data_IF_379874926069
#
_entry.id   IF_379874926069
#
_cell.length_a   1.000
_cell.length_b   1.000
_cell.length_c   1.000
_cell.angle_alpha   90.00
_cell.angle_beta   90.00
_cell.angle_gamma   90.00
#
_symmetry.space_group_name_H-M   'P 1'
#
loop_
_entity.id
_entity.type
_entity.pdbx_description
1 polymer ?
#
# COMPACT_ATOMS: atom_id res chain seq x y z
N UNK A 1 13.88 42.26 14.58
CA UNK A 1 13.10 41.86 13.41
C UNK A 1 12.65 40.45 13.59
N UNK A 2 11.21 40.44 14.45
CA UNK A 2 10.58 38.67 15.06
C UNK A 2 10.33 38.66 13.48
N UNK A 3 10.51 36.87 13.20
CA UNK A 3 9.81 36.35 12.35
C UNK A 3 9.21 35.81 12.90
N UNK A 4 7.88 36.10 11.83
CA UNK A 4 6.33 35.50 11.87
C UNK A 4 6.16 33.91 11.75
N UNK A 5 6.05 33.42 13.15
CA UNK A 5 5.16 31.73 12.86
C UNK A 5 4.33 31.84 11.58
N UNK A 6 4.36 30.68 10.43
CA UNK A 6 3.39 30.54 9.16
C UNK A 6 2.22 30.12 10.43
N UNK A 7 1.10 30.34 9.65
CA UNK A 7 -0.20 30.37 10.01
C UNK A 7 -0.56 29.16 10.18
N UNK A 8 -1.42 28.69 11.04
CA UNK A 8 -1.77 27.16 11.30
C UNK A 8 -2.55 26.71 10.45
N UNK A 9 -2.28 25.71 9.38
CA UNK A 9 -3.16 24.86 8.51
C UNK A 9 -4.65 24.65 9.32
N UNK A 10 -5.84 25.62 9.17
CA UNK A 10 -6.76 25.25 9.05
C UNK A 10 -7.10 24.10 8.50
N UNK A 11 -8.50 23.15 9.48
CA UNK A 11 -8.80 22.04 9.21
C UNK A 11 -9.56 22.12 7.97
N UNK A 12 -8.45 21.42 6.55
CA UNK A 12 -9.50 21.32 5.18
C UNK A 12 -11.11 20.31 5.65
N UNK A 13 -11.86 20.99 5.66
CA UNK A 13 -13.34 20.82 5.26
C UNK A 13 -12.74 20.08 4.00
N UNK A 14 -13.44 18.75 4.66
CA UNK A 14 -13.30 16.98 3.72
C UNK A 14 -14.77 17.81 2.56
N UNK A 15 -14.32 18.13 1.34
CA UNK A 15 -15.36 18.69 0.33
C UNK A 15 -15.95 17.51 0.20
N UNK A 16 -17.41 17.21 0.19
CA UNK A 16 -18.04 16.35 -0.86
C UNK A 16 -17.61 16.84 -2.19
N UNK A 17 -17.32 15.57 -3.20
CA UNK A 17 -17.13 15.74 -4.08
C UNK A 17 -18.18 15.88 -5.44
N UNK A 18 -18.15 17.06 -5.91
CA UNK A 18 -19.50 17.21 -6.71
C UNK A 18 -19.80 16.58 -7.78
N UNK A 19 -18.56 15.69 -8.19
CA UNK A 19 -19.03 14.37 -9.44
C UNK A 19 -19.49 12.72 -8.51
N UNK A 20 -20.34 12.27 -8.43
CA UNK A 20 -20.56 11.20 -8.01
C UNK A 20 -19.30 9.53 -8.47
N UNK A 21 -19.01 9.22 -7.46
CA UNK A 21 -18.80 7.99 -8.08
C UNK A 21 -18.76 7.17 -9.30
N UNK A 22 -17.52 6.66 -10.32
CA UNK A 22 -17.88 5.84 -11.39
C UNK A 22 -17.39 4.89 -10.86
N UNK A 23 -17.81 4.20 -11.22
CA UNK A 23 -17.18 2.17 -11.18
C UNK A 23 -16.45 2.03 -9.84
N UNK A 24 -16.72 2.44 -8.72
CA UNK A 24 -16.37 2.61 -7.50
C UNK A 24 -15.03 3.64 -7.43
N UNK A 25 -14.61 4.40 -8.65
CA UNK A 25 -13.92 5.32 -8.76
C UNK A 25 -13.59 6.31 -8.25
N UNK A 26 -13.37 6.77 -7.43
CA UNK A 26 -13.52 9.00 -6.92
C UNK A 26 -13.20 9.88 -8.11
N UNK A 27 -13.71 10.75 -8.72
CA UNK A 27 -13.21 12.07 -8.60
C UNK A 27 -12.36 12.85 -8.47
N UNK A 28 -11.27 13.02 -8.90
CA UNK A 28 -9.71 13.52 -8.43
C UNK A 28 -10.13 15.22 -8.32
N UNK A 29 -9.49 15.68 -7.60
CA UNK A 29 -9.47 17.07 -6.93
C UNK A 29 -8.12 17.52 -7.62
N UNK A 30 -8.07 18.50 -8.54
CA UNK A 30 -7.06 19.48 -8.73
C UNK A 30 -6.94 20.76 -8.75
N UNK A 31 -6.30 21.61 -8.17
CA UNK A 31 -5.88 23.06 -7.73
C UNK A 31 -5.07 22.85 -8.79
N UNK A 32 -5.96 24.49 -9.82
CA UNK A 32 -5.26 24.89 -11.04
C UNK A 32 -3.92 25.89 -10.06
N UNK A 33 -2.96 25.33 -10.84
CA UNK A 33 -1.66 26.39 -10.16
C UNK A 33 -1.48 27.71 -10.44
N UNK A 34 -0.72 28.42 -10.12
CA UNK A 34 -0.14 29.76 -10.34
C UNK A 34 0.83 29.90 -11.55
N UNK A 35 1.02 30.64 -12.82
CA UNK A 35 1.91 30.61 -13.41
C UNK A 35 3.07 30.48 -13.61
N UNK A 36 3.85 30.72 -12.34
CA UNK A 36 4.60 31.01 -11.74
C UNK A 36 5.30 29.93 -11.58
N UNK A 37 4.17 28.68 -11.02
CA UNK A 37 4.05 27.17 -10.95
C UNK A 37 4.71 26.38 -11.69
N UNK A 38 4.38 27.01 -13.10
CA UNK A 38 3.79 26.06 -14.26
C UNK A 38 5.10 26.01 -14.91
N UNK A 39 5.75 24.83 -15.71
CA UNK A 39 6.94 24.75 -16.69
C UNK A 39 6.84 25.74 -17.78
N UNK A 40 7.51 26.56 -18.51
CA UNK A 40 7.46 27.48 -19.42
C UNK A 40 7.11 26.85 -20.42
N UNK A 41 6.58 25.06 -20.89
CA UNK A 41 6.21 24.89 -21.86
C UNK A 41 4.76 24.66 -21.51
N UNK A 42 4.19 25.04 -20.43
CA UNK A 42 3.27 25.24 -20.05
C UNK A 42 2.15 26.79 -19.97
N UNK A 43 3.21 27.80 -19.39
CA UNK A 43 3.01 29.00 -19.36
C UNK A 43 3.90 30.03 -19.98
N UNK A 44 4.00 29.66 -21.22
CA UNK A 44 5.14 30.26 -21.72
C UNK A 44 5.27 32.11 -21.75
N UNK A 45 6.34 32.53 -21.53
CA UNK A 45 6.29 33.96 -20.90
C UNK A 45 5.62 34.37 -19.56
N UNK A 46 5.51 33.28 -18.67
CA UNK A 46 4.91 33.48 -17.80
C UNK A 46 3.62 33.70 -17.76
N UNK A 47 2.64 32.96 -19.02
CA UNK A 47 1.41 33.62 -19.51
C UNK A 47 0.22 32.50 -19.16
N UNK A 48 -1.06 32.51 -18.58
CA UNK A 48 -1.29 31.40 -17.70
C UNK A 48 -1.99 30.74 -19.07
N UNK A 49 -2.89 29.47 -19.23
CA UNK A 49 -3.31 29.02 -20.08
C UNK A 49 -4.73 29.49 -20.45
N UNK A 50 -5.33 29.57 -21.78
CA UNK A 50 -6.53 30.24 -22.16
C UNK A 50 -7.69 29.89 -21.38
N UNK A 51 -7.65 29.09 -21.47
CA UNK A 51 -8.87 28.09 -20.48
C UNK A 51 -8.55 26.70 -19.90
N UNK A 52 -9.33 26.61 -19.23
CA UNK A 52 -8.97 25.44 -18.59
C UNK A 52 -8.68 24.03 -18.96
N UNK A 53 -9.83 23.61 -20.39
CA UNK A 53 -9.13 22.60 -21.28
C UNK A 53 -7.73 22.45 -21.66
N UNK A 54 -7.51 23.72 -21.85
CA UNK A 54 -6.26 23.87 -22.63
C UNK A 54 -5.15 23.32 -21.45
N UNK A 55 -5.22 23.38 -20.35
CA UNK A 55 -4.15 23.27 -19.57
C UNK A 55 -4.61 21.94 -19.30
N UNK A 56 -5.31 21.32 -18.96
CA UNK A 56 -5.29 19.62 -18.66
C UNK A 56 -5.16 19.25 -20.18
N UNK A 57 -5.48 19.67 -21.27
CA UNK A 57 -4.76 19.10 -22.55
C UNK A 57 -3.15 18.88 -22.59
N UNK A 58 -2.90 20.27 -22.30
CA UNK A 58 -1.25 20.43 -22.38
C UNK A 58 -1.02 19.77 -21.08
N UNK A 59 -1.19 19.75 -20.14
CA UNK A 59 -0.50 18.82 -18.86
C UNK A 59 -0.39 17.44 -18.79
N UNK A 60 -1.35 16.57 -19.05
CA UNK A 60 -2.04 14.94 -19.18
C UNK A 60 -2.28 14.83 -20.40
N UNK A 61 -2.63 14.94 -21.51
CA UNK A 61 -3.34 14.49 -22.44
C UNK A 61 -2.80 15.37 -23.66
N UNK A 62 -1.09 14.98 -23.82
CA UNK A 62 -1.22 16.35 -24.90
C UNK A 62 -1.70 15.29 -26.63
N UNK A 63 -1.30 13.84 -26.57
CA UNK A 63 -1.27 13.13 -27.61
C UNK A 63 -2.86 12.69 -27.97
N UNK A 64 -3.75 13.11 -26.61
CA UNK A 64 -4.97 12.70 -27.21
C UNK A 64 -6.23 14.21 -26.24
N UNK A 65 -6.70 14.93 -26.93
CA UNK A 65 -7.44 16.33 -26.69
C UNK A 65 -8.76 15.82 -26.46
N UNK A 66 -8.75 14.77 -27.73
CA UNK A 66 -10.43 13.96 -27.75
C UNK A 66 -10.88 13.31 -26.41
N UNK A 67 -10.16 13.08 -25.23
CA UNK A 67 -9.96 12.65 -23.83
C UNK A 67 -11.22 13.92 -22.97
N UNK A 68 -9.86 14.70 -23.12
CA UNK A 68 -10.61 16.17 -22.47
C UNK A 68 -11.95 16.55 -23.01
N UNK A 69 -11.86 16.87 -24.38
CA UNK A 69 -13.03 17.76 -24.78
C UNK A 69 -14.80 16.58 -24.18
N UNK A 70 -14.49 15.53 -24.32
CA UNK A 70 -15.25 14.46 -24.02
C UNK A 70 -16.11 14.56 -22.35
N UNK A 71 -15.05 14.96 -21.49
CA UNK A 71 -15.00 14.89 -19.95
C UNK A 71 -15.95 16.12 -20.27
N UNK A 72 -15.66 17.58 -20.67
CA UNK A 72 -16.16 18.47 -21.05
C UNK A 72 -17.69 18.46 -21.22
N UNK A 73 -17.93 18.00 -22.51
CA UNK A 73 -19.37 17.72 -22.83
C UNK A 73 -20.36 16.74 -22.01
N UNK A 74 -19.49 15.72 -21.50
CA UNK A 74 -20.39 15.34 -20.76
C UNK A 74 -20.69 15.96 -19.04
N UNK A 75 -20.24 17.25 -18.79
CA UNK A 75 -20.43 17.33 -17.36
C UNK A 75 -19.39 16.71 -16.56
N UNK A 76 -18.90 16.54 -16.65
CA UNK A 76 -17.86 15.64 -15.39
C UNK A 76 -16.74 16.71 -15.50
N UNK A 77 -16.18 17.72 -15.98
CA UNK A 77 -15.12 19.08 -15.36
C UNK A 77 -16.15 19.50 -14.51
N UNK A 78 -16.03 19.60 -13.08
CA UNK A 78 -16.96 20.75 -12.07
C UNK A 78 -15.93 21.28 -11.09
N UNK A 79 -16.71 22.76 -10.80
CA UNK A 79 -15.96 23.69 -9.88
C UNK A 79 -16.36 22.78 -8.08
N UNK A 80 -15.88 23.27 -7.46
CA UNK A 80 -16.44 22.83 -5.88
C UNK A 80 -17.90 23.25 -5.48
N UNK A 81 -18.64 23.85 -5.93
CA UNK A 81 -20.08 23.96 -6.21
C UNK A 81 -20.54 22.90 -7.04
N UNK A 82 -19.95 22.44 -7.91
CA UNK A 82 -21.13 22.09 -8.57
C UNK A 82 -21.07 22.33 -10.27
N UNK A 83 -20.69 23.37 -10.56
CA UNK A 83 -20.87 24.50 -11.74
C UNK A 83 -19.93 23.94 -12.66
N UNK A 84 -20.61 23.42 -13.39
CA UNK A 84 -20.39 22.70 -14.68
C UNK A 84 -19.48 23.10 -15.77
N UNK A 85 -18.24 22.65 -15.93
CA UNK A 85 -17.26 23.80 -16.40
C UNK A 85 -17.39 23.88 -18.37
N UNK A 86 -17.07 24.06 -19.24
CA UNK A 86 -17.35 24.10 -20.70
C UNK A 86 -15.73 24.28 -21.11
N UNK A 87 -15.38 24.03 -22.37
CA UNK A 87 -14.00 23.61 -23.00
C UNK A 87 -14.02 25.16 -23.11
N UNK A 88 -14.44 26.33 -22.93
CA UNK A 88 -14.48 27.32 -23.34
C UNK A 88 -14.23 28.35 -21.68
N UNK A 89 -14.19 27.48 -20.82
CA UNK A 89 -14.31 27.64 -19.19
C UNK A 89 -12.68 28.81 -19.18
N UNK A 90 -12.80 29.97 -18.36
CA UNK A 90 -11.39 30.46 -18.71
C UNK A 90 -10.53 29.85 -17.45
N UNK A 91 -9.20 30.11 -17.53
CA UNK A 91 -8.17 29.62 -16.30
C UNK A 91 -7.98 30.31 -15.40
N UNK A 92 -8.41 30.07 -14.34
CA UNK A 92 -8.65 30.70 -13.05
C UNK A 92 -7.25 30.04 -12.11
N UNK A 93 -6.22 31.29 -11.91
CA UNK A 93 -5.12 29.75 -10.70
C UNK A 93 -5.54 30.17 -9.75
N UNK A 94 -5.24 28.99 -8.46
CA UNK A 94 -5.94 29.02 -7.32
C UNK A 94 -7.21 27.88 -7.21
N UNK A 95 -8.02 28.06 -8.30
CA UNK A 95 -9.50 27.21 -8.21
C UNK A 95 -9.46 25.75 -8.25
N UNK A 96 -10.63 25.05 -8.10
CA UNK A 96 -10.95 23.69 -7.50
C UNK A 96 -11.32 23.07 -8.54
N UNK A 97 -11.40 22.10 -9.25
CA UNK A 97 -11.75 21.54 -10.24
C UNK A 97 -11.89 20.19 -9.90
N UNK A 98 -12.85 19.46 -10.57
CA UNK A 98 -13.09 18.27 -10.05
C UNK A 98 -13.38 17.27 -11.31
N UNK A 99 -12.55 16.19 -11.54
CA UNK A 99 -12.38 15.43 -12.92
C UNK A 99 -12.63 13.90 -12.75
N UNK A 100 -12.51 13.50 -14.05
CA UNK A 100 -12.16 11.84 -14.06
C UNK A 100 -10.81 11.80 -14.90
N UNK A 101 -9.83 11.15 -13.87
CA UNK A 101 -8.94 10.75 -15.15
C UNK A 101 -9.30 9.80 -15.99
N UNK A 102 -8.99 9.52 -16.98
CA UNK A 102 -8.95 8.56 -18.52
C UNK A 102 -7.81 7.23 -17.28
N UNK A 103 -9.05 6.07 -17.51
CA UNK A 103 -7.74 5.06 -17.42
C UNK A 103 -7.24 4.14 -18.19
N UNK A 104 -6.33 3.91 -18.29
CA UNK A 104 -5.04 3.10 -19.19
C UNK A 104 -5.69 1.94 -19.15
N UNK A 105 -5.05 0.94 -19.75
CA UNK A 105 -5.83 -0.62 -19.79
C UNK A 105 -5.07 -1.29 -18.57
N UNK A 106 -5.60 -1.28 -17.79
CA UNK A 106 -4.80 -2.18 -16.41
C UNK A 106 -5.14 -3.67 -16.97
N UNK A 107 -4.30 -4.64 -16.83
CA UNK A 107 -4.14 -5.56 -16.84
C UNK A 107 -5.13 -6.64 -15.66
N UNK A 108 -5.99 -7.33 -15.54
CA UNK A 108 -6.98 -7.91 -14.83
C UNK A 108 -5.63 -8.64 -14.00
N UNK A 109 -6.16 -8.30 -12.61
CA UNK A 109 -5.71 -8.76 -11.07
C UNK A 109 -6.34 -9.80 -10.52
N UNK A 110 -5.97 -10.51 -9.21
CA UNK A 110 -6.55 -11.37 -8.81
C UNK A 110 -7.50 -10.52 -8.32
N UNK A 111 -8.81 -11.23 -7.99
CA UNK A 111 -9.94 -10.28 -7.71
C UNK A 111 -10.65 -11.45 -6.46
N UNK A 112 -9.98 -12.47 -6.19
CA UNK A 112 -10.54 -13.80 -5.24
C UNK A 112 -10.45 -12.68 -3.91
N UNK A 113 -11.14 -12.35 -3.04
CA UNK A 113 -11.37 -11.50 -1.87
C UNK A 113 -12.59 -12.15 -0.81
N UNK A 114 -11.82 -13.31 -0.80
CA UNK A 114 -13.27 -13.88 0.54
C UNK A 114 -13.42 -12.96 1.95
N UNK A 115 -14.61 -12.86 2.01
CA UNK A 115 -14.88 -12.28 3.43
C UNK A 115 -14.94 -12.66 4.63
N UNK A 116 -13.85 -12.49 5.27
CA UNK A 116 -13.23 -13.04 6.57
C UNK A 116 -14.27 -12.31 7.70
N UNK A 117 -14.86 -11.33 7.69
CA UNK A 117 -16.15 -10.53 8.68
C UNK A 117 -16.27 -9.59 8.12
N UNK A 118 -17.90 -8.91 8.30
CA UNK A 118 -18.76 -8.29 8.31
C UNK A 118 -19.53 -7.66 9.13
N UNK A 119 -19.51 -6.60 9.34
CA UNK A 119 -20.64 -5.68 10.19
C UNK A 119 -21.43 -4.86 10.28
N UNK A 120 -22.40 -3.95 10.45
CA UNK A 120 -22.68 -3.17 9.83
C UNK A 120 -21.65 -1.92 9.58
N UNK A 121 -20.62 -1.77 10.04
CA UNK A 121 -19.41 -0.59 10.76
C UNK A 121 -17.80 -1.06 9.54
N UNK A 122 -18.04 -2.24 9.38
CA UNK A 122 -16.56 -2.42 8.91
C UNK A 122 -16.41 -4.17 8.01
N UNK A 123 -16.12 -3.84 6.92
CA UNK A 123 -15.64 -5.18 6.29
C UNK A 123 -14.07 -5.75 6.09
N UNK A 124 -13.73 -7.07 6.69
CA UNK A 124 -12.50 -7.52 6.40
C UNK A 124 -12.32 -8.76 5.30
N UNK A 125 -11.67 -8.77 4.59
CA UNK A 125 -11.12 -9.51 2.90
C UNK A 125 -9.82 -9.96 3.60
N UNK A 126 -9.79 -11.12 2.62
CA UNK A 126 -8.75 -12.00 2.81
C UNK A 126 -8.25 -11.70 1.06
N UNK A 127 -7.05 -10.32 1.10
CA UNK A 127 -6.57 -9.83 0.11
C UNK A 127 -5.82 -10.88 -0.84
N UNK A 128 -5.69 -11.11 -2.05
CA UNK A 128 -4.38 -12.44 -2.82
C UNK A 128 -3.17 -11.02 -2.90
N UNK A 129 -2.16 -11.80 -3.15
CA UNK A 129 -0.81 -11.22 -4.10
C UNK A 129 -1.33 -10.35 -5.00
N UNK A 130 0.09 -9.66 -5.47
CA UNK A 130 -0.29 -8.94 -6.54
C UNK A 130 -1.85 -7.60 -6.55
N UNK A 131 -2.82 -7.54 -6.20
CA UNK A 131 -3.73 -6.45 -5.71
C UNK A 131 -3.39 -5.31 -5.30
N UNK A 132 -3.56 -4.50 -5.57
CA UNK A 132 -3.14 -2.93 -5.01
C UNK A 132 -4.50 -2.82 -3.91
N UNK A 133 -4.12 -2.32 -2.97
CA UNK A 133 -4.97 -1.80 -1.89
C UNK A 133 -5.72 -0.84 -2.12
N UNK A 134 -5.13 0.46 -2.91
CA UNK A 134 -5.93 1.66 -3.07
C UNK A 134 -5.26 1.71 -4.54
N UNK A 135 -5.99 2.82 -5.38
CA UNK A 135 -5.62 3.39 -6.21
C UNK A 135 -4.19 4.37 -6.28
N UNK A 136 -2.95 3.82 -7.02
CA UNK A 136 -1.95 4.38 -6.86
C UNK A 136 -1.01 4.18 -7.74
N UNK A 137 -0.20 5.31 -9.29
CA UNK A 137 0.63 4.47 -10.40
C UNK A 137 -0.38 4.59 -11.03
N UNK A 138 -0.05 3.30 -11.62
CA UNK A 138 -0.87 2.28 -13.11
C UNK A 138 -2.14 2.10 -12.70
N UNK A 139 -2.85 1.53 -11.54
CA UNK A 139 -3.39 1.01 -11.07
C UNK A 139 -4.72 1.58 -10.22
N UNK A 140 -5.92 1.89 -10.75
CA UNK A 140 -7.09 2.64 -10.27
C UNK A 140 -8.20 1.45 -10.07
N UNK A 141 -8.53 1.63 -11.07
CA UNK A 141 -9.71 0.30 -11.24
C UNK A 141 -9.08 -1.22 -10.76
N UNK A 142 -7.94 -1.45 -10.55
CA UNK A 142 -7.80 -3.03 -10.64
C UNK A 142 -7.21 -2.51 -9.03
N UNK A 143 -7.83 -2.52 -8.34
CA UNK A 143 -7.39 -2.34 -6.69
C UNK A 143 -8.45 -2.90 -5.85
N UNK A 144 -8.16 -3.72 -4.53
CA UNK A 144 -9.32 -3.90 -3.63
C UNK A 144 -10.47 -2.90 -3.39
N UNK A 145 -10.21 -1.68 -3.38
CA UNK A 145 -10.83 -0.78 -2.67
C UNK A 145 -12.33 -0.51 -3.92
N UNK A 146 -11.49 -0.12 -5.22
CA UNK A 146 -12.16 -0.24 -6.29
C UNK A 146 -13.52 -1.10 -6.86
N UNK A 147 -12.62 -2.72 -6.80
CA UNK A 147 -13.73 -4.08 -6.60
C UNK A 147 -14.51 -4.19 -5.87
N UNK A 148 -13.87 -3.98 -4.69
CA UNK A 148 -14.86 -3.83 -3.43
C UNK A 148 -16.22 -3.27 -3.22
N UNK A 149 -15.68 -1.55 -3.78
CA UNK A 149 -17.08 -0.76 -3.72
C UNK A 149 -18.04 -1.16 -4.72
N UNK A 150 -17.40 -1.71 -5.61
CA UNK A 150 -18.18 -2.45 -7.00
C UNK A 150 -19.02 -3.62 -6.71
N UNK A 151 -18.55 -4.15 -5.93
CA UNK A 151 -19.07 -5.41 -5.18
C UNK A 151 -19.93 -5.74 -4.23
N UNK A 152 -19.72 -4.56 -3.20
CA UNK A 152 -20.71 -4.56 -2.28
C UNK A 152 -21.35 -2.96 -2.39
N UNK A 153 -21.61 -2.52 -3.88
CA UNK A 153 -22.53 -1.62 -4.19
C UNK A 153 -22.36 -0.01 -2.92
N UNK A 154 -21.09 -0.50 -2.30
CA UNK A 154 -20.91 0.79 -1.37
C UNK A 154 -19.66 1.48 -1.53
N UNK A 155 -20.23 2.87 -2.17
CA UNK A 155 -19.49 4.12 -2.58
C UNK A 155 -18.24 4.49 -0.81
N UNK A 156 -18.94 4.31 0.07
CA UNK A 156 -18.22 5.00 1.46
C UNK A 156 -17.18 4.05 1.84
N UNK A 157 -16.63 2.82 1.52
CA UNK A 157 -15.81 1.68 1.63
C UNK A 157 -14.91 2.95 1.41
N UNK A 158 -13.58 2.53 2.46
CA UNK A 158 -12.06 3.02 2.76
C UNK A 158 -11.45 2.03 3.40
N UNK A 159 -10.47 2.13 3.22
CA UNK A 159 -9.29 1.08 3.81
C UNK A 159 -8.66 1.68 5.52
N UNK A 160 -8.85 0.64 5.94
CA UNK A 160 -8.15 1.78 7.54
C UNK A 160 -7.14 1.44 7.62
N UNK A 161 -6.52 0.45 7.15
CA UNK A 161 -4.88 0.22 6.84
C UNK A 161 -4.71 -0.14 5.34
N UNK A 162 -3.53 -0.51 5.24
CA UNK A 162 -3.36 -1.11 3.98
C UNK A 162 -2.09 -1.80 4.06
N UNK A 163 -2.24 -2.88 2.76
CA UNK A 163 -0.71 -3.84 2.53
C UNK A 163 -0.80 -3.19 1.79
N UNK A 164 1.16 -3.86 0.94
CA UNK A 164 1.72 -3.60 0.17
C UNK A 164 1.01 -4.61 -1.40
N UNK A 165 1.07 -3.91 -2.15
CA UNK A 165 0.44 -5.02 -3.47
C UNK A 165 0.62 -6.62 -3.66
N UNK A 166 2.22 -6.71 -3.34
CA UNK A 166 2.46 -8.60 -3.60
C UNK A 166 2.24 -8.84 -2.25
N UNK A 167 1.83 -7.78 -1.09
CA UNK A 167 1.23 -8.90 0.37
C UNK A 167 0.08 -9.39 0.31
N UNK A 168 -0.33 -10.32 0.43
CA UNK A 168 -1.36 -11.63 0.81
C UNK A 168 -1.85 -11.01 2.16
N UNK A 169 -3.27 -11.42 2.55
CA UNK A 169 -3.91 -11.57 3.70
C UNK A 169 -4.90 -10.72 4.26
N UNK A 170 -5.02 -10.48 5.49
CA UNK A 170 -6.72 -9.98 6.19
C UNK A 170 -5.74 -8.18 5.84
N UNK A 171 -7.37 -7.82 5.59
CA UNK A 171 -7.33 -6.26 5.22
C UNK A 171 -9.00 -5.54 5.73
N UNK A 172 -8.67 -4.66 6.48
CA UNK A 172 -9.66 -4.18 6.74
C UNK A 172 -10.39 -2.98 6.40
N UNK A 173 -11.57 -2.30 5.65
CA UNK A 173 -12.90 -1.52 5.31
C UNK A 173 -13.52 -0.89 5.98
N UNK A 174 -13.69 0.28 6.69
CA UNK A 174 -14.57 1.02 7.22
C UNK A 174 -15.67 1.29 5.93
N UNK A 175 -16.90 0.63 6.28
CA UNK A 175 -18.14 0.77 6.01
C UNK A 175 -19.14 1.80 5.47
N UNK A 176 -19.12 2.51 6.88
CA UNK A 176 -19.57 4.22 6.99
C UNK A 176 -18.22 5.23 7.23
N UNK A 177 -19.20 6.39 7.36
CA UNK A 177 -18.17 7.75 7.31
C UNK A 177 -17.68 7.76 9.09
N UNK A 178 -18.90 7.25 10.10
CA UNK A 178 -18.79 7.60 11.06
C UNK A 178 -17.63 6.02 11.55
N UNK A 179 -17.98 5.20 10.93
CA UNK A 179 -16.96 4.18 11.44
C UNK A 179 -15.49 4.48 10.77
N UNK A 180 -15.06 5.40 9.59
CA UNK A 180 -13.53 5.64 9.52
C UNK A 180 -12.97 6.07 10.92
N UNK A 181 -13.19 7.14 11.79
CA UNK A 181 -12.01 7.87 12.58
C UNK A 181 -11.86 6.35 13.42
N UNK A 182 -12.74 5.70 14.52
CA UNK A 182 -12.57 5.54 15.22
C UNK A 182 -11.60 4.31 15.28
N UNK A 183 -11.98 3.71 14.33
CA UNK A 183 -10.92 2.03 13.36
C UNK A 183 -9.20 2.57 12.92
N UNK A 184 -9.40 3.95 12.48
CA UNK A 184 -8.12 4.61 12.16
C UNK A 184 -7.24 4.59 13.31
N UNK A 185 -7.61 5.40 14.59
CA UNK A 185 -7.65 5.88 15.60
C UNK A 185 -7.01 4.55 16.44
N UNK A 186 -7.36 3.45 16.33
CA UNK A 186 -6.87 1.95 16.65
C UNK A 186 -5.78 1.66 16.29
N UNK A 187 -5.50 1.83 14.87
CA UNK A 187 -4.72 1.86 14.08
C UNK A 187 -2.92 2.56 14.57
N UNK A 188 -3.91 3.45 14.97
CA UNK A 188 -2.68 5.03 15.21
C UNK A 188 -2.12 4.38 16.43
N UNK A 189 -3.26 4.29 17.68
CA UNK A 189 -3.06 4.19 19.26
C UNK A 189 -2.00 2.61 19.01
N UNK A 190 -1.84 1.89 17.83
CA UNK A 190 -1.51 0.49 18.07
C UNK A 190 -2.24 -0.26 19.15
N UNK A 191 -3.67 -0.13 18.92
CA UNK A 191 -4.60 -0.99 19.77
C UNK A 191 -4.84 -2.05 19.19
N UNK A 192 -4.56 -2.57 18.06
CA UNK A 192 -4.41 -3.63 17.48
C UNK A 192 -2.97 -5.25 17.42
N UNK A 193 -3.50 -6.16 17.40
CA UNK A 193 -2.54 -7.19 17.56
C UNK A 193 -1.92 -7.64 16.19
N UNK A 194 -1.06 -7.68 15.47
CA UNK A 194 -0.80 -8.42 14.37
C UNK A 194 0.09 -9.13 14.00
N UNK A 195 0.07 -10.59 13.25
CA UNK A 195 0.96 -11.34 13.01
C UNK A 195 1.15 -11.52 11.61
N UNK A 196 2.35 -11.55 11.13
CA UNK A 196 2.43 -12.18 10.05
C UNK A 196 3.30 -13.31 9.67
N UNK A 197 3.06 -13.97 8.74
CA UNK A 197 3.57 -15.44 8.23
C UNK A 197 4.71 -14.86 6.97
N UNK A 198 5.88 -15.36 7.22
CA UNK A 198 6.60 -14.92 6.25
C UNK A 198 7.27 -16.37 5.36
N UNK A 199 7.56 -16.53 4.55
CA UNK A 199 8.99 -17.60 4.10
C UNK A 199 10.06 -16.92 3.72
N UNK A 200 11.31 -17.13 4.35
CA UNK A 200 12.20 -16.55 3.73
C UNK A 200 14.25 -17.09 4.70
N UNK A 201 15.31 -17.24 3.93
CA UNK A 201 16.15 -18.32 4.54
C UNK A 201 16.60 -17.76 6.11
N UNK A 202 17.14 -18.90 6.72
CA UNK A 202 17.47 -18.71 7.99
C UNK A 202 18.83 -17.67 8.40
N UNK A 203 18.65 -16.84 9.18
CA UNK A 203 19.85 -15.64 8.82
C UNK A 203 21.25 -16.44 9.25
N UNK A 204 22.23 -15.78 8.75
CA UNK A 204 23.28 -16.30 8.50
C UNK A 204 24.34 -16.04 9.55
N UNK A 205 24.31 -15.55 10.68
CA UNK A 205 24.76 -14.96 12.03
C UNK A 205 23.90 -16.13 12.73
N UNK A 206 24.68 -16.53 13.59
CA UNK A 206 24.34 -17.79 14.23
C UNK A 206 23.34 -17.30 15.29
N UNK A 207 23.59 -15.81 15.97
CA UNK A 207 23.34 -15.61 17.17
C UNK A 207 22.21 -14.82 16.99
N UNK A 208 21.98 -14.19 15.75
CA UNK A 208 20.39 -14.16 14.89
C UNK A 208 19.49 -15.20 15.16
N UNK A 209 19.97 -15.90 14.38
CA UNK A 209 19.52 -17.35 13.89
C UNK A 209 18.98 -18.20 14.93
N UNK A 210 19.76 -18.43 16.12
CA UNK A 210 19.33 -18.93 17.81
C UNK A 210 18.07 -17.94 18.19
N UNK A 211 18.65 -16.69 18.47
CA UNK A 211 17.42 -16.42 19.06
C UNK A 211 15.91 -16.06 17.93
N UNK A 212 15.94 -16.15 16.80
CA UNK A 212 15.19 -15.94 16.17
C UNK A 212 14.22 -17.47 16.09
N UNK A 213 14.92 -18.49 16.41
CA UNK A 213 13.83 -20.14 16.66
C UNK A 213 13.52 -20.46 17.89
N UNK A 214 13.98 -19.38 19.24
CA UNK A 214 13.49 -19.51 20.52
C UNK A 214 12.29 -18.89 20.60
N UNK A 215 11.41 -19.24 21.46
CA UNK A 215 10.11 -18.75 21.97
C UNK A 215 9.77 -17.60 21.85
N UNK A 216 10.60 -16.46 22.42
CA UNK A 216 10.57 -14.88 22.56
C UNK A 216 10.94 -14.35 21.00
N UNK A 217 11.82 -14.82 20.33
CA UNK A 217 11.56 -14.70 19.11
C UNK A 217 13.12 -13.74 18.88
N UNK A 218 13.74 -12.84 17.94
CA UNK A 218 14.27 -11.48 17.43
C UNK A 218 13.76 -10.25 17.82
N UNK A 219 14.39 -9.55 18.84
CA UNK A 219 13.33 -8.07 18.58
C UNK A 219 14.41 -7.82 17.29
N UNK A 220 14.24 -7.12 16.14
CA UNK A 220 14.53 -6.73 15.34
C UNK A 220 14.60 -4.92 15.18
N UNK A 221 15.23 -4.30 15.69
CA UNK A 221 15.12 -2.72 15.78
C UNK A 221 15.87 -1.76 14.76
N UNK A 222 15.32 -0.72 14.32
CA UNK A 222 15.74 -0.18 13.06
C UNK A 222 15.45 1.63 12.98
N UNK A 223 16.01 2.17 11.80
CA UNK A 223 15.00 3.31 12.01
C UNK A 223 14.50 3.62 10.22
N UNK A 224 13.35 3.24 9.87
CA UNK A 224 12.62 3.31 8.64
C UNK A 224 12.89 5.12 7.96
N UNK A 225 13.02 5.12 7.00
CA UNK A 225 12.68 6.47 6.30
C UNK A 225 12.05 5.96 4.81
N UNK A 226 10.55 6.25 4.54
CA UNK A 226 10.18 6.51 3.19
C UNK A 226 11.15 7.86 2.69
N UNK A 227 11.54 7.17 1.69
CA UNK A 227 12.12 8.53 0.46
C UNK A 227 11.38 8.82 -0.67
N UNK A 228 10.85 10.39 -1.26
CA UNK A 228 9.81 10.44 -2.04
C UNK A 228 10.72 9.66 -3.41
N UNK A 229 10.09 9.14 -4.29
CA UNK A 229 10.86 8.20 -5.77
C UNK A 229 11.66 7.32 -5.61
N UNK A 230 11.63 7.14 -4.29
CA UNK A 230 12.57 5.72 -4.13
C UNK A 230 11.91 4.71 -4.01
N UNK A 231 11.61 3.53 -4.71
CA UNK A 231 11.29 1.98 -4.65
C UNK A 231 10.90 1.67 -3.15
N UNK A 232 12.98 1.33 -2.19
CA UNK A 232 12.74 1.09 -1.33
C UNK A 232 12.79 2.02 -0.11
N UNK A 233 12.88 1.20 1.11
CA UNK A 233 13.15 2.45 2.36
C UNK A 233 14.47 2.71 2.63
N UNK A 234 15.24 3.70 3.21
CA UNK A 234 16.28 3.59 3.72
C UNK A 234 16.45 3.39 5.10
N UNK A 235 17.14 2.24 5.41
CA UNK A 235 17.15 1.92 6.62
C UNK A 235 18.44 2.06 7.34
N UNK A 236 18.52 2.02 8.47
CA UNK A 236 19.55 2.26 9.77
C UNK A 236 19.28 1.19 10.92
N UNK A 237 20.28 0.23 10.74
CA UNK A 237 20.43 -0.77 11.74
C UNK A 237 20.32 0.12 13.13
N UNK A 238 20.07 -1.02 14.46
CA UNK A 238 20.38 -0.64 15.74
C UNK A 238 21.90 -0.05 15.83
N UNK A 239 22.58 -0.41 15.78
CA UNK A 239 24.24 0.02 15.44
C UNK A 239 24.07 1.27 15.06
N UNK A 240 23.64 1.58 13.58
CA UNK A 240 24.00 2.64 13.27
C UNK A 240 23.47 3.68 13.59
N UNK A 241 22.02 3.03 13.75
CA UNK A 241 21.86 4.73 15.05
C UNK A 241 22.21 4.91 16.18
N UNK A 242 22.91 4.12 16.75
CA UNK A 242 23.51 4.54 17.87
C UNK A 242 24.50 5.18 17.61
N UNK A 243 25.36 5.10 16.18
CA UNK A 243 26.25 5.74 16.03
C UNK A 243 26.43 6.85 15.51
N UNK A 244 25.05 7.40 15.14
CA UNK A 244 24.42 8.31 13.85
C UNK A 244 23.50 9.31 15.40
N UNK A 245 23.48 8.67 16.36
CA UNK A 245 22.63 9.61 17.46
C UNK A 245 21.01 9.70 17.19
N UNK A 246 20.61 8.68 16.42
CA UNK A 246 19.16 8.49 15.54
C UNK A 246 18.50 7.36 16.68
N UNK A 247 17.26 7.76 17.04
CA UNK A 247 16.47 6.76 17.46
C UNK A 247 16.03 6.29 16.75
N UNK A 248 15.61 4.51 16.81
CA UNK A 248 15.06 3.43 16.45
C UNK A 248 13.35 4.05 16.47
N UNK A 249 12.85 4.09 14.99
CA UNK A 249 11.71 3.98 14.95
C UNK A 249 10.81 2.67 14.76
N UNK A 250 11.23 2.03 14.73
CA UNK A 250 10.68 0.72 14.08
C UNK A 250 10.94 -0.50 15.32
N UNK A 251 10.33 -1.26 15.30
CA UNK A 251 10.52 -2.73 16.38
C UNK A 251 9.57 -3.75 15.64
N UNK A 252 10.03 -4.52 15.49
CA UNK A 252 9.17 -6.15 14.65
C UNK A 252 10.15 -7.80 15.94
N UNK A 253 9.18 -8.27 16.32
CA UNK A 253 9.68 -9.84 16.69
C UNK A 253 9.42 -10.67 15.57
N UNK A 254 10.94 -11.25 15.25
CA UNK A 254 10.96 -12.24 14.38
C UNK A 254 11.01 -13.45 15.09
N UNK A 255 9.97 -14.51 14.81
CA UNK A 255 10.67 -16.04 15.35
C UNK A 255 9.94 -17.02 14.11
N UNK A 256 10.70 -17.63 13.93
CA UNK A 256 10.86 -18.83 13.49
C UNK A 256 10.24 -20.19 13.95
N UNK A 257 9.03 -20.53 13.45
CA UNK A 257 8.00 -21.79 13.64
C UNK A 257 8.97 -22.67 13.55
N UNK A 258 9.66 -23.14 12.67
CA UNK A 258 9.62 -24.35 11.92
C UNK A 258 10.88 -23.51 10.95
N UNK A 259 11.89 -24.83 10.33
CA UNK A 259 13.05 -24.98 9.25
C UNK A 259 13.03 -25.81 8.80
N UNK A 260 13.17 -26.02 7.20
CA UNK A 260 13.51 -26.86 6.30
C UNK A 260 14.43 -26.77 5.22
N UNK A 261 15.37 -27.66 4.52
CA UNK A 261 16.21 -26.86 3.34
C UNK A 261 15.37 -27.76 2.01
N UNK A 262 14.96 -26.75 1.29
CA UNK A 262 14.26 -27.19 -0.04
C UNK A 262 15.59 -27.75 -0.80
N UNK A 263 14.72 -28.11 -1.91
CA UNK A 263 15.50 -29.29 -2.25
C UNK A 263 16.40 -27.86 -3.86
N UNK A 264 17.65 -28.55 -4.12
CA UNK A 264 18.20 -27.32 -5.16
C UNK A 264 17.76 -26.27 -6.27
N UNK A 265 17.01 -27.10 -6.66
CA UNK A 265 16.04 -26.53 -8.11
C UNK A 265 15.07 -25.49 -7.63
N UNK A 266 14.47 -25.55 -6.20
CA UNK A 266 13.34 -25.01 -5.59
C UNK A 266 13.97 -23.54 -4.86
N UNK A 267 15.40 -24.04 -4.53
CA UNK A 267 16.36 -22.72 -4.17
C UNK A 267 16.91 -21.68 -4.89
N UNK A 268 17.03 -22.68 -6.35
CA UNK A 268 17.68 -21.99 -7.95
C UNK A 268 16.53 -20.81 -7.91
N UNK A 269 15.18 -21.39 -7.97
CA UNK A 269 13.86 -20.60 -8.70
C UNK A 269 13.48 -19.71 -7.68
N UNK A 270 13.98 -19.42 -6.87
CA UNK A 270 13.72 -18.30 -5.71
C UNK A 270 14.82 -17.72 -5.21
N UNK A 271 16.31 -17.97 -6.23
CA UNK A 271 17.34 -16.78 -6.14
C UNK A 271 17.96 -16.99 -4.46
N UNK A 272 18.02 -18.27 -4.18
CA UNK A 272 18.35 -18.75 -3.21
C UNK A 272 19.99 -19.75 -2.67
N UNK A 273 20.87 -19.05 -2.30
CA UNK A 273 21.46 -20.35 -2.33
C UNK A 273 21.33 -21.82 -1.56
N UNK A 274 21.80 -22.82 -3.08
CA UNK A 274 21.91 -24.00 -2.29
C UNK A 274 22.13 -24.51 -0.75
N UNK A 275 21.26 -25.59 -0.09
CA UNK A 275 21.82 -25.86 0.83
C UNK A 275 21.50 -25.10 2.40
N UNK A 276 21.08 -23.57 2.15
CA UNK A 276 20.84 -23.41 2.73
C UNK A 276 19.32 -23.20 3.51
N UNK A 277 18.96 -23.27 4.82
CA UNK A 277 17.82 -23.67 5.13
C UNK A 277 16.69 -22.73 5.51
N UNK A 278 15.51 -22.74 5.15
CA UNK A 278 14.35 -21.87 4.88
C UNK A 278 13.89 -21.95 6.28
N UNK A 279 12.75 -20.53 7.19
CA UNK A 279 12.55 -20.82 7.99
C UNK A 279 10.93 -20.00 7.65
N UNK A 280 9.61 -20.56 8.41
CA UNK A 280 8.56 -20.21 8.18
C UNK A 280 8.60 -19.11 9.49
N UNK A 281 8.52 -18.00 9.23
CA UNK A 281 8.17 -16.74 10.24
C UNK A 281 6.98 -16.40 10.98
N UNK A 282 7.23 -16.24 12.10
CA UNK A 282 6.24 -15.63 12.54
C UNK A 282 6.10 -14.50 12.90
N UNK A 283 6.09 -12.80 12.39
CA UNK A 283 6.46 -11.50 12.30
C UNK A 283 5.69 -10.72 13.49
N UNK A 284 5.84 -10.21 14.62
CA UNK A 284 4.42 -9.61 14.99
C UNK A 284 5.41 -7.94 14.84
N UNK A 285 4.57 -7.10 14.23
CA UNK A 285 5.41 -5.60 14.33
C UNK A 285 4.42 -4.94 15.13
N UNK A 286 5.09 -4.35 15.74
CA UNK A 286 4.92 -3.55 16.89
C UNK A 286 4.31 -2.05 16.68
N UNK A 287 5.47 -1.24 15.24
CA UNK A 287 5.11 -0.55 14.50
C UNK A 287 4.59 -0.62 12.84
N UNK A 288 4.03 0.33 12.23
CA UNK A 288 3.67 0.02 10.95
C UNK A 288 4.42 0.94 10.08
N UNK A 289 5.72 0.73 9.67
CA UNK A 289 6.27 1.70 8.69
C UNK A 289 6.07 0.95 7.15
N UNK A 290 6.24 1.81 6.21
CA UNK A 290 6.37 1.51 4.72
C UNK A 290 7.51 0.12 4.56
N UNK A 291 7.48 -1.05 4.23
CA UNK A 291 8.06 -2.45 3.76
C UNK A 291 8.58 -2.74 5.32
N UNK A 292 7.94 -2.34 6.36
CA UNK A 292 8.78 -2.30 7.52
C UNK A 292 9.55 -4.42 7.86
N UNK A 293 8.64 -4.94 7.55
CA UNK A 293 8.98 -6.80 8.14
C UNK A 293 10.03 -7.09 6.73
N UNK A 294 9.98 -6.20 5.43
CA UNK A 294 10.61 -6.82 4.12
C UNK A 294 12.22 -6.40 4.76
N UNK A 295 12.23 -5.14 5.27
CA UNK A 295 13.56 -3.98 5.55
C UNK A 295 13.99 -4.87 6.55
N UNK A 296 13.50 -5.65 7.71
CA UNK A 296 13.63 -6.02 8.88
C UNK A 296 14.51 -7.75 8.50
N UNK A 297 13.57 -8.25 7.53
CA UNK A 297 14.06 -9.58 7.42
C UNK A 297 15.71 -9.70 6.77
N UNK A 298 15.73 -8.42 5.36
CA UNK A 298 16.87 -7.91 4.68
C UNK A 298 18.10 -7.49 5.80
N UNK A 299 17.68 -6.87 6.67
CA UNK A 299 18.88 -6.81 7.60
C UNK A 299 19.44 -7.72 8.01
N UNK A 300 18.83 -8.52 8.47
CA UNK A 300 19.24 -10.01 9.49
C UNK A 300 20.45 -11.15 8.17
N UNK A 301 19.84 -10.68 6.84
CA UNK A 301 20.59 -11.28 5.86
C UNK A 301 19.68 -12.42 5.11
N UNK A 302 18.03 -12.16 5.67
CA UNK A 302 17.39 -13.50 5.62
C UNK A 302 16.19 -12.04 4.76
N UNK A 303 16.48 -11.89 3.31
CA UNK A 303 15.36 -11.72 2.74
C UNK A 303 14.33 -12.51 2.43
N UNK A 304 13.00 -11.90 2.09
CA UNK A 304 11.86 -12.71 2.17
C UNK A 304 11.49 -13.03 0.62
N UNK A 305 11.49 -14.16 0.56
CA UNK A 305 11.52 -15.17 -1.11
C UNK A 305 10.18 -14.14 -1.77
N UNK A 306 10.66 -13.99 -2.68
CA UNK A 306 9.72 -13.21 -3.74
C UNK A 306 10.14 -11.65 -4.15
N UNK A 307 10.97 -11.01 -2.93
CA UNK A 307 10.44 -10.13 -2.71
C UNK A 307 11.50 -9.13 -4.27
N UNK A 308 11.12 -8.17 -5.01
CA UNK A 308 11.41 -7.78 -6.26
C UNK A 308 11.86 -6.53 -5.32
N UNK A 309 12.21 -6.22 -4.32
CA UNK A 309 12.74 -4.64 -3.87
C UNK A 309 13.90 -4.81 -3.15
N UNK A 310 13.71 -6.10 -2.16
CA UNK A 310 15.18 -6.76 -1.29
C UNK A 310 15.46 -7.90 -1.29
N UNK A 311 16.87 -8.56 -1.89
CA UNK A 311 18.17 -7.11 -0.89
C UNK A 311 18.21 -5.62 -1.58
N UNK A 312 18.00 -6.07 -3.30
CA UNK A 312 17.78 -5.48 -4.55
C UNK A 312 16.68 -5.10 -5.24
N UNK A 313 16.38 -4.18 -6.14
CA UNK A 313 15.56 -4.03 -6.70
C UNK A 313 15.68 -4.84 -8.35
N UNK A 314 15.04 -5.72 -8.42
CA UNK A 314 15.28 -6.38 -9.81
C UNK A 314 14.48 -5.66 -10.84
N UNK A 315 14.97 -5.77 -11.63
CA UNK A 315 14.86 -5.20 -13.51
C UNK A 315 13.65 -5.33 -13.91
N UNK A 316 12.52 -6.90 -13.70
CA UNK A 316 11.73 -7.09 -14.53
C UNK A 316 10.57 -6.69 -13.48
N UNK A 317 10.52 -5.88 -12.50
CA UNK A 317 9.89 -5.25 -11.18
C UNK A 317 8.94 -6.21 -11.04
N UNK A 318 7.79 -5.75 -10.41
CA UNK A 318 7.05 -6.61 -9.21
C UNK A 318 5.77 -7.69 -9.51
N UNK A 319 6.23 -8.25 -10.98
CA UNK A 319 4.97 -8.91 -12.00
C UNK A 319 5.42 -10.55 -11.96
N UNK A 320 6.16 -10.84 -11.04
CA UNK A 320 6.16 -12.25 -11.03
C UNK A 320 5.48 -13.02 -10.51
N UNK A 321 4.25 -13.07 -11.15
CA UNK A 321 3.21 -14.14 -10.47
C UNK A 321 3.45 -15.64 -10.05
N UNK A 322 4.75 -15.91 -10.58
CA UNK A 322 5.07 -17.69 -10.73
C UNK A 322 6.00 -17.56 -9.30
N UNK A 323 6.50 -16.21 -8.38
CA UNK A 323 7.14 -16.41 -7.36
C UNK A 323 6.45 -14.54 -6.43
N UNK A 324 5.39 -14.96 -6.07
CA UNK A 324 4.94 -14.00 -5.05
C UNK A 324 5.91 -14.27 -3.68
N UNK A 325 5.40 -12.68 -2.99
CA UNK A 325 6.54 -12.40 -2.28
C UNK A 325 6.08 -13.04 -1.19
N UNK A 326 6.66 -14.15 -0.51
CA UNK A 326 6.58 -15.05 0.33
C UNK A 326 5.74 -14.49 2.03
N UNK A 327 5.12 -13.33 2.16
CA UNK A 327 4.68 -12.59 3.31
C UNK A 327 3.26 -12.23 3.11
N UNK A 328 2.29 -13.04 4.12
CA UNK A 328 0.89 -13.30 4.51
C UNK A 328 0.40 -12.04 5.84
N UNK A 329 -0.02 -10.96 5.74
CA UNK A 329 -0.87 -11.22 7.00
C UNK A 329 -1.99 -11.47 7.41
N UNK A 330 -1.04 -12.40 8.26
CA UNK A 330 -1.42 -13.62 8.62
C UNK A 330 -2.77 -13.87 9.84
N UNK A 331 -2.66 -12.41 11.04
CA UNK A 331 -3.72 -12.52 12.00
C UNK A 331 -4.14 -11.31 11.87
N UNK A 332 -5.20 -10.64 12.66
CA UNK A 332 -5.51 -9.35 13.22
C UNK A 332 -6.65 -9.52 14.20
N UNK A 333 -6.00 -9.12 15.33
CA UNK A 333 -6.71 -9.04 16.45
C UNK A 333 -6.98 -7.78 17.43
N UNK A 334 -8.31 -6.93 17.48
CA UNK A 334 -8.92 -6.11 18.11
C UNK A 334 -9.94 -6.14 18.93
N UNK A 335 -10.08 -5.43 19.63
CA UNK A 335 -11.30 -4.65 20.35
C UNK A 335 -12.52 -3.74 19.22
N UNK A 336 -13.11 -4.17 18.69
CA UNK A 336 -14.19 -3.46 18.21
C UNK A 336 -14.39 -1.90 19.01
N UNK A 337 -14.17 -0.89 18.08
CA UNK A 337 -14.44 0.27 18.84
C UNK A 337 -15.05 1.22 19.22
N UNK A 338 -16.18 0.56 18.83
CA UNK A 338 -17.75 1.11 18.50
C UNK A 338 -18.64 -0.17 19.71
N UNK A 339 -18.70 -1.00 19.35
CA UNK A 339 -19.11 -2.21 19.89
C UNK A 339 -18.57 -3.05 21.27
N UNK A 340 -17.24 -2.40 21.34
CA UNK A 340 -16.31 -3.29 22.40
C UNK A 340 -16.10 -4.57 22.60
N UNK A 341 -16.71 -5.43 21.18
CA UNK A 341 -16.61 -6.72 21.51
C UNK A 341 -15.00 -7.45 20.76
N UNK A 342 -14.45 -8.47 21.05
CA UNK A 342 -13.14 -8.76 20.89
C UNK A 342 -13.40 -9.44 19.45
N UNK A 343 -12.71 -8.82 18.61
CA UNK A 343 -12.33 -9.36 17.19
C UNK A 343 -11.26 -10.38 16.82
N UNK A 344 -10.81 -11.87 15.99
CA UNK A 344 -10.09 -12.00 15.64
C UNK A 344 -10.16 -12.57 14.73
N UNK A 345 -9.52 -12.61 13.44
CA UNK A 345 -9.30 -12.45 12.22
C UNK A 345 -8.07 -13.10 11.88
N UNK A 346 -8.19 -14.63 10.62
CA UNK A 346 -7.42 -14.84 10.32
C UNK A 346 -6.99 -15.46 9.07
N UNK A 347 -6.30 -14.90 8.27
CA UNK A 347 -6.20 -15.74 6.76
C UNK A 347 -6.00 -16.82 6.20
N UNK A 348 -6.87 -17.53 5.41
CA UNK A 348 -6.91 -18.81 5.08
C UNK A 348 -6.07 -19.00 4.04
N UNK A 349 -5.33 -18.25 4.00
CA UNK A 349 -4.03 -18.04 2.35
C UNK A 349 -3.00 -18.97 3.08
N UNK A 350 -2.05 -19.47 2.48
CA UNK A 350 -1.15 -20.16 2.65
C UNK A 350 0.26 -19.36 1.51
N UNK A 351 1.49 -19.80 2.27
CA UNK A 351 2.49 -19.19 1.38
C UNK A 351 2.95 -20.34 0.53
N UNK A 352 3.01 -20.09 -0.78
CA UNK A 352 3.18 -21.33 -1.83
C UNK A 352 4.90 -21.92 -1.59
N UNK A 353 5.99 -21.02 -1.27
CA UNK A 353 7.04 -21.87 -0.85
C UNK A 353 6.89 -22.63 0.25
N UNK A 354 5.91 -22.30 1.23
CA UNK A 354 5.90 -23.16 2.25
C UNK A 354 4.92 -24.52 1.93
N UNK A 355 4.15 -24.51 1.48
CA UNK A 355 3.30 -25.73 0.86
C UNK A 355 4.10 -27.15 -0.08
N UNK A 356 4.69 -26.43 -0.92
CA UNK A 356 5.72 -27.04 -1.56
C UNK A 356 6.62 -28.24 -0.68
N UNK A 357 7.00 -27.57 0.23
CA UNK A 357 7.53 -28.73 1.50
C UNK A 357 6.35 -29.43 1.67
N UNK A 358 5.06 -29.38 2.12
CA UNK A 358 4.19 -30.60 2.39
C UNK A 358 3.92 -31.31 1.58
N UNK A 359 4.22 -30.75 0.03
CA UNK A 359 4.02 -31.79 -0.60
C UNK A 359 5.01 -32.69 -0.57
N UNK A 360 6.33 -32.35 -1.18
CA UNK A 360 7.24 -33.68 -1.20
C UNK A 360 7.50 -34.72 0.45
N UNK A 361 7.37 -34.00 1.22
CA UNK A 361 6.93 -34.70 2.20
C UNK A 361 6.00 -36.11 2.18
N UNK A 362 4.62 -35.64 1.67
CA UNK A 362 3.35 -36.64 1.60
C UNK A 362 4.29 -37.54 0.50
N UNK A 363 4.77 -36.95 -1.06
CA UNK A 363 5.02 -37.72 -1.80
C UNK A 363 6.74 -38.96 -1.64
N UNK A 364 7.20 -38.77 -0.27
CA UNK A 364 8.40 -39.36 0.42
C UNK A 364 7.56 -40.56 1.11
N UNK A 365 6.26 -40.35 1.98
CA UNK A 365 5.34 -41.33 3.08
C UNK A 365 4.89 -42.37 2.43
#
# INVERSE_FOLDING_TARGET
>A
MQHAKPARRTHRRLLTPPLAQKNGIDPIQLVLPHPEELPEALAPGGRAPATIANYLIARFYPNDPQIIHSRFETGEVRLDDGTVLTTSSPYAPGERIWYFRELADEPELPSDMPVLYEDEHVLAIDKPHFLPTTPRGSYIAQTALTKLRVREGNPLLIPIHRLDRPTAGVLLFAKTVQARRPFQMMFQHRLVSKTYRAVAPVPADPTAAEQALSAEGLRVRSHIQKVRDVLQVRQLSETECVARGVEPNTLTTARILETFTPDPADAEAWGVEPGRPWGLYDLAPHTGKTHQLRAHLNLLGAPILGDVLYPRVLPDGPDRSEHPLQLLAYTLSFKHPITGEPISLRSGRTLGAWERKNSAVREAS
#
